data_IF_001157499532
#
_entry.id   IF_001157499532
#
_cell.length_a   1.000
_cell.length_b   1.000
_cell.length_c   1.000
_cell.angle_alpha   90.00
_cell.angle_beta   90.00
_cell.angle_gamma   90.00
#
_symmetry.space_group_name_H-M   'P 1'
#
loop_
_entity.id
_entity.type
_entity.pdbx_description
1 polymer ?
#
# COMPACT_ATOMS: atom_id res chain seq x y z
N UNK A 1 14.02 22.91 -7.22
CA UNK A 1 12.67 23.49 -6.54
C UNK A 1 13.28 23.36 -4.91
N UNK A 2 12.54 25.07 -4.26
CA UNK A 2 13.03 24.97 -2.53
C UNK A 2 11.27 24.58 -2.06
N UNK A 3 11.81 23.28 -1.89
CA UNK A 3 10.64 23.11 -0.48
C UNK A 3 10.54 24.24 0.70
N UNK A 4 9.68 25.10 0.19
CA UNK A 4 9.23 26.22 1.34
C UNK A 4 8.22 25.07 2.43
N UNK A 5 8.56 25.27 3.66
CA UNK A 5 7.78 24.39 4.60
C UNK A 5 5.95 24.40 3.88
N UNK A 6 5.24 23.75 3.95
CA UNK A 6 3.41 24.39 3.85
C UNK A 6 3.60 25.61 4.42
N UNK A 7 2.74 26.17 4.11
CA UNK A 7 2.17 27.67 4.71
C UNK A 7 1.48 26.85 5.84
N UNK A 8 1.69 26.99 7.23
CA UNK A 8 0.44 26.78 8.80
C UNK A 8 -0.94 28.07 8.45
N UNK A 9 -1.75 27.45 9.30
CA UNK A 9 -2.72 28.52 9.87
C UNK A 9 -2.51 29.18 10.78
N UNK A 10 -0.46 29.06 11.70
CA UNK A 10 -0.43 29.95 12.21
C UNK A 10 0.22 31.43 11.24
N UNK A 11 0.43 30.90 9.79
CA UNK A 11 1.26 32.02 9.25
C UNK A 11 0.05 32.27 8.25
N UNK A 12 -0.86 32.06 8.17
CA UNK A 12 -2.22 32.73 7.41
C UNK A 12 -2.69 33.47 8.51
N UNK A 13 -2.70 33.44 9.70
CA UNK A 13 -3.12 33.93 10.82
C UNK A 13 -2.47 35.35 11.28
N UNK A 14 -0.97 35.32 11.10
CA UNK A 14 -0.23 35.97 10.44
C UNK A 14 -0.39 37.42 9.85
N UNK A 15 0.01 36.57 8.33
CA UNK A 15 -0.23 37.38 7.23
C UNK A 15 -2.07 38.10 7.51
N UNK A 16 -2.81 37.82 7.71
CA UNK A 16 -3.78 38.32 7.48
C UNK A 16 -3.85 39.46 8.77
N UNK A 17 -3.19 39.34 10.10
CA UNK A 17 -3.40 40.45 10.81
C UNK A 17 -1.53 41.35 10.62
N UNK A 18 -1.10 41.39 10.03
CA UNK A 18 0.17 41.91 9.29
C UNK A 18 -0.46 42.85 8.45
N UNK A 19 -1.07 42.52 7.22
CA UNK A 19 -0.91 42.93 5.91
C UNK A 19 -2.50 43.48 5.63
N UNK A 20 -3.32 42.96 6.27
CA UNK A 20 -5.32 43.13 6.48
C UNK A 20 -5.64 43.92 7.62
N UNK A 21 -4.95 43.66 8.80
CA UNK A 21 -5.23 44.13 10.07
C UNK A 21 -6.77 43.18 10.28
N UNK A 22 -6.68 42.05 9.81
CA UNK A 22 -7.86 41.21 9.69
C UNK A 22 -7.26 40.09 11.39
N UNK A 23 -7.91 39.84 12.50
CA UNK A 23 -7.93 39.00 13.62
C UNK A 23 -8.83 37.67 12.95
N UNK A 24 -8.40 36.51 12.51
CA UNK A 24 -9.08 35.79 12.37
C UNK A 24 -8.20 34.23 13.33
N UNK A 25 -10.02 33.45 13.68
CA UNK A 25 -9.23 32.13 14.25
C UNK A 25 -8.66 31.19 13.43
N UNK A 26 -7.75 30.04 14.41
CA UNK A 26 -6.87 29.04 13.64
C UNK A 26 -8.09 28.29 12.73
N UNK A 27 -9.30 28.21 13.27
CA UNK A 27 -10.34 27.56 12.27
C UNK A 27 -10.42 27.59 10.79
N UNK A 28 -10.63 28.89 10.54
CA UNK A 28 -10.94 30.07 9.48
C UNK A 28 -9.74 29.79 8.69
N UNK A 29 -8.50 30.05 9.55
CA UNK A 29 -7.01 29.91 8.54
C UNK A 29 -6.81 28.67 8.25
N UNK A 30 -7.02 27.73 8.87
CA UNK A 30 -7.12 26.23 8.27
C UNK A 30 -8.10 25.74 7.07
N UNK A 31 -9.65 26.59 6.84
CA UNK A 31 -10.02 25.86 6.23
C UNK A 31 -9.45 26.90 4.97
N UNK A 32 -9.37 27.90 5.29
CA UNK A 32 -9.44 28.79 4.24
C UNK A 32 -8.10 28.02 3.37
N UNK A 33 -6.90 27.90 3.73
CA UNK A 33 -5.92 27.24 3.57
C UNK A 33 -6.33 25.75 2.66
N UNK A 34 -7.24 25.05 3.45
CA UNK A 34 -7.67 23.97 2.28
C UNK A 34 -7.99 23.89 1.43
N UNK A 35 -9.15 24.98 1.51
CA UNK A 35 -9.83 25.40 -0.10
C UNK A 35 -8.74 26.03 -0.84
N UNK A 36 -7.79 26.85 -0.61
CA UNK A 36 -6.39 27.54 -1.69
C UNK A 36 -6.03 25.91 -2.06
N UNK A 37 -5.23 24.30 -1.13
CA UNK A 37 -4.61 23.82 -1.62
C UNK A 37 -5.32 23.06 -2.02
N UNK A 38 -6.36 22.70 -2.10
CA UNK A 38 -7.76 21.70 -3.37
C UNK A 38 -7.80 22.79 -4.59
N UNK A 39 -7.89 24.14 -4.64
CA UNK A 39 -8.10 24.44 -5.87
C UNK A 39 -6.59 24.72 -7.30
N UNK A 40 -5.26 24.44 -5.99
CA UNK A 40 -3.91 23.81 -6.39
C UNK A 40 -4.18 22.73 -7.27
N UNK A 41 -4.44 21.89 -5.97
CA UNK A 41 -3.83 19.90 -6.27
C UNK A 41 -5.19 19.52 -6.83
N UNK A 42 -6.24 19.56 -6.30
CA UNK A 42 -7.93 19.12 -7.06
C UNK A 42 -7.36 18.40 -5.25
N UNK A 43 -9.14 17.64 -5.47
CA UNK A 43 -9.78 17.35 -4.19
C UNK A 43 -9.18 15.77 -4.85
N UNK A 44 -9.24 14.79 -3.15
CA UNK A 44 -8.72 13.64 -3.52
C UNK A 44 -10.50 12.94 -4.41
N UNK A 45 -11.32 13.73 -4.48
CA UNK A 45 -12.61 13.52 -5.03
C UNK A 45 -12.31 12.95 -6.53
N UNK A 46 -11.65 14.31 -7.15
CA UNK A 46 -11.51 14.56 -8.37
C UNK A 46 -10.21 13.44 -8.81
N UNK A 47 -9.32 13.09 -7.69
CA UNK A 47 -8.07 12.14 -7.65
C UNK A 47 -9.48 10.62 -8.06
N UNK A 48 -9.91 10.13 -7.45
CA UNK A 48 -10.40 8.95 -7.65
C UNK A 48 -11.36 8.98 -8.62
N UNK A 49 -12.26 9.82 -8.72
CA UNK A 49 -12.84 10.05 -10.46
C UNK A 49 -12.06 9.74 -11.68
N UNK A 50 -10.48 10.17 -11.40
CA UNK A 50 -10.05 10.06 -12.60
C UNK A 50 -9.74 8.43 -13.05
N UNK A 51 -9.24 7.52 -11.75
CA UNK A 51 -8.80 6.43 -12.18
C UNK A 51 -8.91 5.48 -12.99
N UNK A 52 -10.09 5.43 -14.18
CA UNK A 52 -10.83 4.71 -14.87
C UNK A 52 -9.62 5.76 -16.16
N UNK A 53 -9.88 6.44 -16.13
CA UNK A 53 -9.21 7.17 -17.63
C UNK A 53 -7.82 6.86 -16.97
N UNK A 54 -7.41 6.83 -15.70
CA UNK A 54 -5.24 7.05 -15.52
C UNK A 54 -5.23 5.39 -15.84
N UNK A 55 -6.43 4.34 -15.58
CA UNK A 55 -6.22 2.68 -16.15
C UNK A 55 -5.88 2.85 -17.78
N UNK A 56 -7.12 3.56 -18.73
CA UNK A 56 -7.11 3.56 -19.57
C UNK A 56 -5.83 4.21 -20.43
N UNK A 57 -5.59 5.23 -19.92
CA UNK A 57 -3.88 6.21 -19.87
C UNK A 57 -2.66 4.54 -19.79
N UNK A 58 -2.49 4.09 -19.13
CA UNK A 58 -1.67 3.52 -18.62
C UNK A 58 -1.71 2.13 -19.05
N UNK A 59 -2.91 1.38 -19.68
CA UNK A 59 -2.65 0.51 -20.19
C UNK A 59 -2.23 0.48 -22.05
N UNK A 60 -3.15 1.54 -22.13
CA UNK A 60 -2.66 2.10 -23.76
C UNK A 60 -1.22 2.55 -23.97
N UNK A 61 -0.17 3.10 -22.90
CA UNK A 61 0.74 3.46 -22.73
C UNK A 61 2.34 2.37 -22.33
N UNK A 62 1.56 1.29 -21.64
CA UNK A 62 2.30 -0.07 -21.23
C UNK A 62 1.66 -0.56 -21.45
N UNK A 63 1.41 -1.35 -22.66
CA UNK A 63 0.54 -2.83 -23.17
C UNK A 63 0.77 -3.79 -22.17
N UNK A 64 -0.10 -4.64 -21.96
CA UNK A 64 0.37 -5.69 -20.88
C UNK A 64 0.08 -5.66 -19.55
N UNK A 65 -0.14 -4.08 -19.04
CA UNK A 65 -0.52 -3.80 -17.70
C UNK A 65 -1.80 -4.38 -17.31
N UNK A 66 -1.62 -4.91 -16.34
CA UNK A 66 -3.32 -5.29 -15.63
C UNK A 66 -3.50 -4.12 -14.75
N UNK A 67 -5.31 -4.32 -14.86
CA UNK A 67 -5.79 -2.96 -13.55
C UNK A 67 -6.87 -3.49 -13.45
N UNK A 68 -7.76 -3.82 -12.13
CA UNK A 68 -8.78 -3.78 -12.16
C UNK A 68 -9.41 -2.63 -11.10
N UNK A 69 -10.41 -2.60 -11.40
CA UNK A 69 -11.64 -1.48 -10.25
C UNK A 69 -12.89 -2.40 -9.39
N UNK A 70 -13.11 -2.14 -7.98
CA UNK A 70 -14.48 -2.22 -8.24
C UNK A 70 -15.44 -0.92 -6.91
N UNK A 71 -16.51 -1.22 -7.52
CA UNK A 71 -17.38 -0.14 -6.96
C UNK A 71 -18.25 -1.06 -6.19
N UNK A 72 -18.61 0.14 -5.13
CA UNK A 72 -19.67 -0.70 -3.99
C UNK A 72 -21.09 -0.63 -4.65
N UNK A 73 -21.93 -0.88 -3.90
CA UNK A 73 -23.79 -1.25 -4.31
C UNK A 73 -24.07 0.31 -4.82
N UNK A 74 -23.72 1.38 -4.53
CA UNK A 74 -24.18 2.83 -5.32
C UNK A 74 -23.40 3.16 -6.05
N UNK A 75 -22.33 2.72 -7.06
CA UNK A 75 -21.49 2.65 -7.84
C UNK A 75 -20.05 3.53 -7.98
N UNK A 76 -19.49 3.97 -6.27
CA UNK A 76 -18.91 4.67 -6.12
C UNK A 76 -17.61 3.87 -5.89
N UNK A 77 -16.23 4.49 -6.21
CA UNK A 77 -15.35 3.49 -6.56
C UNK A 77 -14.61 3.37 -4.35
N UNK A 78 -14.71 1.66 -5.03
CA UNK A 78 -14.01 1.29 -3.31
C UNK A 78 -12.88 0.67 -3.51
N UNK A 79 -12.58 -0.53 -4.34
CA UNK A 79 -11.04 -0.92 -4.60
C UNK A 79 -10.60 -0.63 -6.08
N UNK A 80 -8.93 -0.68 -5.78
CA UNK A 80 -8.49 -0.46 -7.18
C UNK A 80 -7.02 -1.26 -7.05
N UNK A 81 -6.65 -1.91 -8.33
CA UNK A 81 -5.79 -2.66 -8.38
C UNK A 81 -4.95 -2.71 -9.58
N UNK A 82 -3.67 -2.52 -9.55
CA UNK A 82 -2.69 -2.30 -10.84
C UNK A 82 -1.62 -3.04 -10.52
N UNK A 83 -0.89 -3.73 -11.85
CA UNK A 83 -0.10 -4.97 -11.96
C UNK A 83 0.84 -4.39 -13.22
N UNK A 84 2.10 -3.31 -13.34
CA UNK A 84 2.61 -2.96 -15.14
C UNK A 84 3.06 -3.89 -15.45
N UNK A 85 3.11 -3.90 -16.94
CA UNK A 85 3.36 -4.91 -17.55
C UNK A 85 5.00 -5.44 -17.30
N UNK A 86 5.67 -4.50 -17.22
CA UNK A 86 7.17 -5.08 -16.75
C UNK A 86 7.43 -5.81 -15.41
N UNK A 87 6.37 -5.40 -14.43
CA UNK A 87 6.35 -6.22 -13.26
C UNK A 87 5.91 -7.74 -13.52
N UNK A 88 4.79 -7.62 -14.42
CA UNK A 88 4.44 -8.94 -14.80
C UNK A 88 5.26 -9.93 -15.95
N UNK A 89 6.28 -9.26 -16.60
CA UNK A 89 7.00 -9.59 -17.61
C UNK A 89 8.73 -10.22 -16.62
N UNK A 90 8.93 -8.89 -15.33
CA UNK A 90 9.73 -9.56 -14.60
C UNK A 90 9.66 -10.88 -13.40
N UNK A 91 8.17 -11.35 -13.33
CA UNK A 91 8.28 -12.15 -12.61
C UNK A 91 8.67 -13.83 -12.77
N UNK A 92 9.15 -13.46 -14.10
CA UNK A 92 9.29 -14.80 -14.72
C UNK A 92 11.18 -15.32 -14.35
N UNK A 93 11.40 -13.86 -13.98
CA UNK A 93 13.34 -13.96 -13.66
C UNK A 93 13.19 -13.70 -12.05
N UNK A 94 12.14 -13.80 -10.85
CA UNK A 94 12.32 -13.40 -9.51
C UNK A 94 12.28 -14.64 -9.07
N UNK A 95 12.73 -14.56 -7.80
CA UNK A 95 12.51 -16.16 -6.77
C UNK A 95 10.76 -15.79 -6.57
N UNK A 96 10.50 -17.30 -6.71
CA UNK A 96 8.96 -17.65 -6.28
C UNK A 96 8.36 -17.06 -4.84
N UNK A 97 9.13 -15.81 -4.14
CA UNK A 97 8.35 -15.83 -3.01
C UNK A 97 8.13 -14.05 -2.95
N UNK A 98 6.64 -14.09 -2.62
CA UNK A 98 6.07 -12.91 -2.86
C UNK A 98 5.82 -12.13 -1.25
N UNK A 99 6.21 -10.45 -0.93
CA UNK A 99 6.59 -10.40 0.42
C UNK A 99 5.13 -8.96 0.14
N UNK A 100 4.15 -9.24 1.01
CA UNK A 100 2.87 -8.50 0.99
C UNK A 100 2.68 -7.56 2.19
N UNK A 101 2.42 -5.99 1.60
CA UNK A 101 2.34 -5.21 3.47
C UNK A 101 1.08 -4.07 3.15
N UNK A 102 0.41 -3.56 3.89
CA UNK A 102 -0.58 -2.59 3.98
C UNK A 102 0.39 -1.65 4.68
N UNK A 103 -0.13 -0.08 3.90
CA UNK A 103 0.31 1.35 4.59
C UNK A 103 -0.96 1.82 4.48
N UNK A 104 -1.39 2.56 5.47
CA UNK A 104 -2.54 3.51 5.80
C UNK A 104 -1.86 4.37 5.12
N UNK A 105 -2.97 5.12 4.54
CA UNK A 105 -3.06 6.55 3.82
C UNK A 105 -3.07 7.63 4.54
N UNK A 106 -2.71 8.81 4.73
CA UNK A 106 -3.24 10.03 5.17
C UNK A 106 -3.98 10.82 4.25
N UNK A 107 -5.15 10.19 3.88
CA UNK A 107 -5.98 11.24 3.26
C UNK A 107 -7.56 11.55 3.85
N UNK A 108 -8.00 12.18 3.31
CA UNK A 108 -9.52 12.29 3.40
C UNK A 108 -10.63 11.21 4.01
N UNK A 109 -10.13 10.28 3.16
CA UNK A 109 -10.92 8.53 3.11
C UNK A 109 -10.17 7.25 3.72
N UNK A 110 -8.78 8.10 4.77
CA UNK A 110 -8.28 6.82 5.51
C UNK A 110 -8.11 5.41 4.78
N UNK A 111 -8.43 5.62 3.36
CA UNK A 111 -7.90 3.82 3.00
C UNK A 111 -6.27 3.19 2.98
N UNK A 112 -6.51 2.11 2.73
CA UNK A 112 -5.31 1.11 3.09
C UNK A 112 -4.56 1.45 1.32
N UNK A 113 -3.01 1.42 0.77
CA UNK A 113 -2.26 1.01 0.13
C UNK A 113 -1.78 -0.32 0.31
N UNK A 114 -1.99 -1.25 -0.70
CA UNK A 114 -1.74 -2.45 -0.21
C UNK A 114 -0.76 -1.97 -1.70
N UNK A 115 0.87 -3.14 -1.29
CA UNK A 115 1.68 -3.21 -2.19
C UNK A 115 2.32 -4.97 -1.77
N UNK A 116 2.60 -5.52 -3.01
CA UNK A 116 3.27 -6.64 -3.35
C UNK A 116 4.53 -6.85 -4.13
N UNK A 117 5.71 -6.96 -3.61
CA UNK A 117 6.92 -7.08 -3.76
C UNK A 117 7.63 -8.54 -4.01
N UNK A 118 8.64 -8.74 -4.65
CA UNK A 118 9.54 -9.85 -4.77
C UNK A 118 10.88 -9.53 -4.67
N UNK A 119 12.43 -10.38 -4.85
CA UNK A 119 13.17 -10.22 -5.09
C UNK A 119 13.81 -11.19 -6.44
N UNK A 120 14.34 -10.06 -6.72
CA UNK A 120 15.09 -11.41 -8.76
C UNK A 120 16.31 -11.48 -7.91
N UNK A 121 16.85 -12.83 -9.20
CA UNK A 121 17.78 -13.25 -8.95
C UNK A 121 19.28 -12.55 -8.72
N UNK A 122 19.56 -11.45 -8.40
CA UNK A 122 20.41 -10.42 -7.98
C UNK A 122 20.13 -9.53 -6.74
N UNK A 123 18.86 -10.08 -6.03
CA UNK A 123 18.95 -9.63 -4.70
C UNK A 123 18.09 -8.37 -4.85
N UNK A 124 17.48 -7.97 -5.60
CA UNK A 124 16.62 -6.38 -5.88
C UNK A 124 15.49 -6.40 -5.73
N UNK A 125 14.81 -5.70 -4.81
CA UNK A 125 13.66 -5.79 -4.58
C UNK A 125 12.60 -4.99 -6.10
N UNK A 126 11.87 -5.78 -6.35
CA UNK A 126 11.20 -5.80 -7.93
C UNK A 126 9.67 -5.42 -7.08
N UNK A 127 9.12 -4.32 -7.30
CA UNK A 127 7.59 -4.08 -7.29
C UNK A 127 6.33 -5.01 -7.95
N UNK A 128 5.79 -5.65 -7.51
CA UNK A 128 5.06 -6.39 -8.32
C UNK A 128 3.56 -6.15 -8.55
N UNK A 129 2.59 -5.52 -7.57
CA UNK A 129 1.16 -5.27 -7.68
C UNK A 129 1.25 -3.62 -6.40
N UNK A 130 -0.24 -3.22 -6.92
CA UNK A 130 -0.74 -2.16 -5.79
C UNK A 130 -1.88 -2.25 -5.52
N UNK A 131 -2.34 -1.77 -4.62
CA UNK A 131 -3.94 -1.86 -4.47
C UNK A 131 -4.08 -0.92 -3.54
N UNK A 132 -5.26 0.05 -3.76
CA UNK A 132 -5.71 0.94 -3.43
C UNK A 132 -6.89 0.23 -2.42
N UNK A 133 -7.29 0.48 -1.65
CA UNK A 133 -8.77 -0.44 -0.78
C UNK A 133 -9.01 0.05 0.79
N UNK A 134 -10.29 0.09 1.12
CA UNK A 134 -10.83 1.09 1.92
C UNK A 134 -10.21 0.93 3.49
N UNK A 135 -9.73 -0.12 3.72
CA UNK A 135 -9.07 -0.92 5.10
C UNK A 135 -8.35 -2.32 4.57
N UNK A 136 -7.56 -2.66 5.81
CA UNK A 136 -6.98 -4.04 5.99
C UNK A 136 -7.98 -5.06 6.79
N UNK A 137 -8.98 -5.62 5.85
CA UNK A 137 -10.32 -6.32 6.10
C UNK A 137 -10.37 -7.40 5.13
N UNK A 138 -10.97 -8.48 5.68
CA UNK A 138 -11.02 -9.64 4.85
C UNK A 138 -11.01 -9.52 3.53
N UNK A 139 -12.60 -8.80 2.94
CA UNK A 139 -12.86 -8.18 1.98
C UNK A 139 -11.56 -7.81 0.79
N UNK A 140 -11.10 -6.88 1.22
CA UNK A 140 -9.67 -5.94 0.98
C UNK A 140 -8.37 -7.26 0.62
N UNK A 141 -7.98 -7.84 1.23
CA UNK A 141 -7.02 -8.99 0.88
C UNK A 141 -7.59 -9.71 0.15
N UNK A 142 -8.78 -10.46 0.69
CA UNK A 142 -9.62 -11.28 -0.56
C UNK A 142 -9.55 -11.26 -2.26
N UNK A 143 -9.54 -9.81 -1.90
CA UNK A 143 -10.08 -9.32 -3.32
C UNK A 143 -8.55 -8.73 -4.09
N UNK A 144 -7.58 -8.31 -3.23
CA UNK A 144 -6.06 -8.16 -3.59
C UNK A 144 -5.50 -9.63 -4.17
N UNK A 145 -5.64 -10.43 -3.08
CA UNK A 145 -5.04 -11.78 -3.69
C UNK A 145 -5.53 -12.19 -5.00
N UNK A 146 -6.79 -12.19 -5.21
CA UNK A 146 -7.87 -13.11 -6.50
C UNK A 146 -7.05 -11.84 -7.74
N UNK A 147 -6.64 -10.66 -7.73
CA UNK A 147 -6.36 -9.86 -8.70
C UNK A 147 -4.52 -10.57 -8.68
N UNK A 148 -3.77 -10.49 -7.76
CA UNK A 148 -2.87 -11.51 -7.62
C UNK A 148 -2.58 -12.34 -8.49
N UNK A 149 -3.33 -13.51 -7.83
CA UNK A 149 -3.24 -14.85 -8.22
C UNK A 149 -3.52 -15.06 -10.09
N UNK A 150 -4.90 -14.16 -10.14
CA UNK A 150 -4.77 -13.61 -11.61
C UNK A 150 -4.34 -12.95 -13.10
N UNK A 151 -2.90 -12.46 -11.86
CA UNK A 151 -1.97 -12.31 -12.51
C UNK A 151 -0.20 -12.93 -12.39
N UNK A 152 0.09 -13.42 -11.51
CA UNK A 152 0.97 -14.17 -11.48
C UNK A 152 1.09 -15.45 -11.68
N UNK A 153 -0.44 -16.10 -11.46
CA UNK A 153 -0.35 -17.48 -11.34
C UNK A 153 -0.19 -18.33 -10.08
N UNK A 154 -0.71 -19.18 -9.63
CA UNK A 154 -0.29 -20.33 -8.45
C UNK A 154 0.26 -21.22 -8.47
N UNK A 155 1.53 -21.60 -8.41
CA UNK A 155 2.32 -22.74 -8.31
C UNK A 155 3.06 -23.03 -7.03
N UNK A 156 3.43 -24.32 -7.10
CA UNK A 156 4.01 -25.17 -5.63
C UNK A 156 4.60 -24.75 -5.17
N UNK A 157 5.64 -23.81 -6.11
CA UNK A 157 6.88 -23.28 -5.18
C UNK A 157 6.92 -21.47 -4.97
N UNK A 158 5.38 -21.40 -4.65
CA UNK A 158 5.36 -20.12 -4.49
C UNK A 158 4.96 -19.81 -3.22
N UNK A 159 5.63 -19.04 -2.39
CA UNK A 159 5.38 -18.41 -0.93
C UNK A 159 4.78 -17.02 -1.00
N UNK A 160 4.29 -16.64 -0.11
CA UNK A 160 3.36 -15.37 -0.12
C UNK A 160 3.80 -14.84 1.92
N UNK A 161 4.46 -13.97 1.79
CA UNK A 161 5.33 -13.51 3.29
C UNK A 161 4.59 -12.55 3.54
N UNK A 162 4.08 -12.17 4.60
CA UNK A 162 3.14 -10.98 5.30
C UNK A 162 3.09 -10.50 6.79
N UNK A 163 2.67 -9.55 7.04
CA UNK A 163 2.83 -9.60 8.70
C UNK A 163 1.85 -10.77 9.47
N UNK A 164 1.54 -10.73 10.51
CA UNK A 164 0.42 -11.99 10.95
C UNK A 164 -0.71 -11.03 10.85
N UNK A 165 -1.42 -10.02 9.81
CA UNK A 165 -2.58 -9.61 10.84
C UNK A 165 -3.46 -11.02 10.34
N UNK A 166 -4.97 -10.78 10.96
CA UNK A 166 -5.71 -12.16 10.98
C UNK A 166 -6.58 -11.81 9.36
N UNK A 167 -7.13 -10.71 8.76
CA UNK A 167 -7.50 -10.43 7.49
C UNK A 167 -6.64 -11.15 6.41
N UNK A 168 -5.07 -11.22 6.74
CA UNK A 168 -4.24 -11.58 5.59
C UNK A 168 -4.39 -12.67 5.44
N UNK A 169 -4.14 -13.48 6.74
CA UNK A 169 -4.47 -15.16 6.49
C UNK A 169 -5.68 -15.40 6.24
N UNK A 170 -6.78 -14.94 6.61
CA UNK A 170 -8.22 -15.07 5.89
C UNK A 170 -8.06 -14.74 4.40
N UNK A 171 -7.81 -13.93 3.78
CA UNK A 171 -7.68 -13.53 2.66
C UNK A 171 -6.85 -14.67 1.76
N UNK A 172 -5.77 -14.86 2.23
CA UNK A 172 -4.53 -15.73 1.76
C UNK A 172 -5.82 -17.44 1.35
N UNK A 173 -6.19 -18.07 2.40
CA UNK A 173 -6.81 -18.53 2.54
C UNK A 173 -7.81 -19.48 1.55
N UNK A 174 -8.56 -17.84 1.77
CA UNK A 174 -9.83 -18.08 0.86
C UNK A 174 -9.30 -17.82 -1.24
N UNK A 175 -8.36 -17.94 -1.41
CA UNK A 175 -7.71 -17.52 -2.44
C UNK A 175 -6.74 -18.89 -3.08
N UNK A 176 -5.53 -18.98 -2.13
CA UNK A 176 -4.50 -19.77 -2.48
C UNK A 176 -4.77 -21.32 -2.03
N UNK A 177 -4.44 -22.17 -3.09
CA UNK A 177 -5.10 -23.68 -2.61
C UNK A 177 -3.68 -24.50 -2.20
N UNK A 178 -2.36 -24.06 -3.29
CA UNK A 178 -1.39 -24.49 -3.43
C UNK A 178 0.04 -24.08 -2.62
N UNK A 179 0.00 -22.38 -2.88
CA UNK A 179 1.20 -21.67 -2.51
C UNK A 179 1.01 -21.91 -0.92
N UNK A 180 2.07 -22.00 -0.36
CA UNK A 180 2.72 -21.05 1.21
C UNK A 180 2.58 -19.85 1.46
N UNK A 181 1.87 -19.81 2.57
CA UNK A 181 2.16 -18.33 3.66
C UNK A 181 2.97 -18.51 4.54
N UNK A 182 4.22 -17.58 4.62
CA UNK A 182 4.86 -17.32 5.05
C UNK A 182 4.62 -16.18 6.13
N UNK A 183 5.23 -16.20 7.22
CA UNK A 183 5.33 -14.80 8.45
C UNK A 183 6.19 -13.92 8.37
N UNK A 184 6.38 -12.57 7.81
CA UNK A 184 7.03 -11.97 7.71
C UNK A 184 8.12 -11.87 9.25
N UNK A 185 9.36 -12.27 8.94
CA UNK A 185 10.23 -12.45 10.16
C UNK A 185 10.12 -10.99 11.21
N UNK A 186 10.49 -10.12 10.42
CA UNK A 186 10.76 -8.91 11.02
C UNK A 186 9.70 -7.84 11.71
N UNK A 187 8.37 -8.24 11.57
CA UNK A 187 7.16 -8.68 11.81
C UNK A 187 6.97 -9.26 13.29
N UNK A 188 7.18 -10.77 13.05
CA UNK A 188 6.94 -11.59 14.12
C UNK A 188 7.50 -10.75 15.14
N UNK A 189 9.01 -11.07 15.04
CA UNK A 189 10.21 -10.60 15.86
C UNK A 189 9.40 -9.30 16.69
N UNK A 190 9.02 -8.04 15.78
CA UNK A 190 8.32 -6.86 16.57
C UNK A 190 7.27 -6.82 17.64
N UNK A 191 6.30 -8.22 16.71
CA UNK A 191 5.33 -8.53 17.72
C UNK A 191 5.65 -9.18 19.28
N UNK A 192 6.90 -10.28 19.05
CA UNK A 192 7.06 -10.80 19.92
C UNK A 192 7.64 -10.09 20.93
N UNK A 193 8.45 -8.84 20.68
CA UNK A 193 9.11 -7.84 21.21
C UNK A 193 8.03 -7.06 22.15
N UNK A 194 7.05 -6.27 21.36
CA UNK A 194 6.12 -5.58 21.71
C UNK A 194 5.24 -6.55 23.05
N UNK A 195 5.00 -7.69 22.62
CA UNK A 195 4.52 -8.72 23.58
C UNK A 195 4.98 -9.29 25.03
N UNK A 196 6.18 -9.37 24.77
CA UNK A 196 7.56 -10.32 25.73
C UNK A 196 8.44 -9.29 26.35
N UNK A 197 8.33 -8.31 26.82
CA UNK A 197 9.26 -7.24 26.97
C UNK A 197 10.33 -7.93 27.96
N UNK A 198 10.50 -9.11 28.21
CA UNK A 198 11.60 -9.14 29.33
C UNK A 198 12.06 -10.27 29.02
N UNK A 199 12.45 -11.32 27.81
CA UNK A 199 12.90 -12.05 27.48
C UNK A 199 14.07 -11.58 26.18
N UNK A 200 15.12 -12.30 26.43
CA UNK A 200 16.10 -11.95 25.04
C UNK A 200 16.28 -12.53 23.95
N UNK A 201 15.01 -13.00 23.20
CA UNK A 201 14.76 -12.84 22.37
C UNK A 201 15.49 -13.27 20.94
N UNK A 202 15.90 -11.96 20.65
CA UNK A 202 16.14 -11.27 19.46
C UNK A 202 17.26 -11.97 18.79
N UNK A 203 18.56 -12.21 19.45
CA UNK A 203 19.41 -13.35 19.24
C UNK A 203 19.01 -14.65 18.70
N UNK A 204 18.43 -15.34 19.69
CA UNK A 204 17.81 -16.61 19.33
C UNK A 204 17.12 -16.79 18.61
N UNK A 205 15.89 -15.67 17.91
CA UNK A 205 14.88 -15.71 16.90
C UNK A 205 15.64 -15.25 15.44
N UNK A 206 17.27 -14.24 15.58
CA UNK A 206 17.79 -14.42 14.52
C UNK A 206 18.40 -15.54 14.05
N UNK A 207 18.69 -16.14 15.03
CA UNK A 207 19.81 -17.50 14.96
C UNK A 207 18.92 -18.32 14.11
N UNK A 208 17.79 -18.80 14.58
CA UNK A 208 16.81 -19.36 13.85
C UNK A 208 16.00 -19.16 12.40
N UNK A 209 16.02 -17.60 12.06
CA UNK A 209 15.72 -17.11 11.08
C UNK A 209 16.82 -17.43 9.84
N UNK A 210 18.51 -17.14 10.33
CA UNK A 210 19.55 -17.40 9.29
C UNK A 210 19.38 -18.80 8.99
N UNK A 211 18.89 -19.73 9.30
CA UNK A 211 19.41 -21.45 9.19
C UNK A 211 18.31 -21.49 8.04
N UNK A 212 17.57 -20.84 7.96
CA UNK A 212 16.39 -21.20 6.40
C UNK A 212 16.58 -19.71 5.28
N UNK A 213 17.72 -19.06 5.74
CA UNK A 213 18.24 -18.52 4.63
C UNK A 213 19.52 -18.49 4.22
N UNK A 214 20.47 -19.72 4.77
CA UNK A 214 22.12 -19.55 4.26
C UNK A 214 21.93 -20.55 3.15
N UNK A 215 20.51 -20.81 2.28
CA UNK A 215 20.79 -21.91 1.64
C UNK A 215 20.36 -21.56 0.15
N UNK A 216 20.42 -19.72 -0.27
CA UNK A 216 20.12 -18.64 -1.66
C UNK A 216 21.23 -18.77 -2.12
#
# INVERSE_FOLDING_TARGET
MNDKAPCRPSDVINYMKIHHSVNISYDKAWRGREIALNSIRGTPEDSYAMLSAFSDALIRNNPGTYTAEEADDEGRFKFYFMALAASIDAWNYCVPVISVDGAAMKNKYLGTLISACTVDGNSQIVPLAFAVVDSENDLSWSWFFRNLKAVFEEHNEMVIVSDAHKSIENGFNAVYEIAEHGLCAFHLLKNLKKNHKSLPMEDSFNMCQSVYTTGI
#
